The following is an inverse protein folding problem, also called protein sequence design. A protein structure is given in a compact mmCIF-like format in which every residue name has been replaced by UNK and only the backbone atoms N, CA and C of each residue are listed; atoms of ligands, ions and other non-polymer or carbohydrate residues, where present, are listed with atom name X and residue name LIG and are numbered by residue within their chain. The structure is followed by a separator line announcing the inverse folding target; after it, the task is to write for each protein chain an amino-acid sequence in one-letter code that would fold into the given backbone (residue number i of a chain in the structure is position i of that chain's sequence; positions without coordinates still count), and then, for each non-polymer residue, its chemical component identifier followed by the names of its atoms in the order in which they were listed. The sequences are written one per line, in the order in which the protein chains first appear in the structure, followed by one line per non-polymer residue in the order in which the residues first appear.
data_IF_994427661165
#
_entry.id   IF_994427661165
#
_cell.length_a   1.000
_cell.length_b   1.000
_cell.length_c   1.000
_cell.angle_alpha   90.00
_cell.angle_beta   90.00
_cell.angle_gamma   90.00
#
_symmetry.space_group_name_H-M   'P 1'
#
loop_
_entity.id
_entity.type
_entity.pdbx_description
1 polymer ?
#
# COMPACT_ATOMS: atom_id res chain seq x y z
N UNK A 1 9.75 -14.35 32.28
CA UNK A 1 9.09 -15.54 32.09
C UNK A 1 8.63 -15.90 30.34
N UNK A 2 8.94 -17.08 29.76
CA UNK A 2 8.72 -17.35 28.24
C UNK A 2 7.56 -17.89 28.15
N UNK A 3 6.43 -17.33 27.95
CA UNK A 3 5.27 -18.04 27.64
C UNK A 3 5.43 -19.30 26.38
N UNK A 4 5.69 -20.74 26.65
CA UNK A 4 6.01 -21.78 26.06
C UNK A 4 4.49 -22.12 25.31
N UNK A 5 3.32 -21.92 25.17
CA UNK A 5 2.15 -21.94 24.43
C UNK A 5 1.60 -20.86 24.07
N UNK A 6 0.65 -20.40 23.51
CA UNK A 6 -0.15 -19.25 22.18
C UNK A 6 -1.19 -19.65 21.86
N UNK A 7 -2.22 -19.38 22.24
CA UNK A 7 -3.02 -19.75 21.25
C UNK A 7 -4.27 -18.73 21.25
N UNK A 8 -4.30 -18.56 19.60
CA UNK A 8 -5.05 -17.66 19.50
C UNK A 8 -6.62 -17.92 18.94
N UNK A 9 -8.08 -17.42 19.90
CA UNK A 9 -9.28 -18.12 19.66
C UNK A 9 -9.92 -17.23 18.35
N UNK A 10 -10.36 -17.53 17.55
CA UNK A 10 -10.92 -16.97 16.48
C UNK A 10 -12.42 -17.35 16.01
N UNK A 11 -12.82 -17.07 15.17
CA UNK A 11 -14.07 -17.29 14.49
C UNK A 11 -15.66 -17.32 15.91
N UNK A 12 -16.98 -17.63 15.07
CA UNK A 12 -17.62 -17.33 15.98
C UNK A 12 -18.86 -18.60 15.69
N UNK A 13 -19.40 -18.89 17.18
CA UNK A 13 -20.42 -20.51 16.82
C UNK A 13 -19.88 -21.58 16.72
N UNK A 14 -20.23 -22.57 15.50
CA UNK A 14 -20.17 -23.51 14.68
C UNK A 14 -18.31 -23.33 14.41
N UNK A 15 -17.76 -21.75 13.66
CA UNK A 15 -16.87 -21.84 13.50
C UNK A 15 -15.92 -21.39 14.02
N UNK A 16 -16.39 -20.98 15.97
CA UNK A 16 -15.32 -21.46 16.54
C UNK A 16 -13.44 -22.25 16.75
N UNK A 17 -12.82 -21.45 16.23
CA UNK A 17 -11.33 -22.36 16.09
C UNK A 17 -9.86 -21.96 17.01
N UNK A 18 -9.21 -22.55 17.51
CA UNK A 18 -7.97 -22.06 18.24
C UNK A 18 -6.47 -22.57 17.39
N UNK A 19 -6.16 -21.43 17.20
CA UNK A 19 -4.51 -21.07 16.21
C UNK A 19 -3.73 -21.57 17.58
N UNK A 20 -2.75 -22.26 17.13
CA UNK A 20 -1.56 -22.63 18.29
C UNK A 20 -0.28 -21.44 17.19
N UNK A 21 -0.14 -20.46 18.47
CA UNK A 21 1.00 -19.48 17.58
C UNK A 21 2.25 -19.82 17.48
N UNK A 22 2.12 -20.74 18.76
CA UNK A 22 3.71 -21.28 19.07
C UNK A 22 3.89 -22.29 17.85
N UNK A 23 3.60 -22.95 17.36
CA UNK A 23 3.62 -24.57 16.05
C UNK A 23 3.83 -23.51 15.02
N UNK A 24 3.23 -21.95 14.88
CA UNK A 24 3.18 -21.07 13.50
C UNK A 24 4.58 -20.69 13.76
N UNK A 25 5.25 -20.12 14.86
CA UNK A 25 6.20 -19.56 15.07
C UNK A 25 7.06 -20.62 14.21
N UNK A 26 7.17 -21.76 15.13
CA UNK A 26 8.42 -23.07 15.05
C UNK A 26 8.02 -23.12 13.58
N UNK A 27 7.14 -23.13 12.43
CA UNK A 27 6.78 -23.81 11.34
C UNK A 27 7.72 -22.17 9.79
N UNK A 28 7.70 -21.14 10.81
CA UNK A 28 8.14 -20.24 10.31
C UNK A 28 9.85 -20.14 10.25
N UNK A 29 10.53 -19.33 9.50
CA UNK A 29 11.98 -19.28 9.26
C UNK A 29 11.83 -17.49 10.46
N UNK A 30 12.69 -17.45 11.69
CA UNK A 30 12.93 -16.35 12.08
C UNK A 30 12.97 -15.43 11.47
N UNK A 31 13.24 -15.02 9.92
CA UNK A 31 13.33 -13.70 9.46
C UNK A 31 11.96 -13.42 9.42
N UNK A 32 11.04 -14.46 9.06
CA UNK A 32 9.79 -14.28 8.09
C UNK A 32 8.97 -13.94 9.42
N UNK A 33 9.34 -14.27 10.38
CA UNK A 33 8.87 -13.95 11.75
C UNK A 33 9.05 -12.22 12.12
N UNK A 34 10.11 -12.21 11.80
CA UNK A 34 11.02 -10.65 12.04
C UNK A 34 9.90 -9.50 10.86
N UNK A 35 9.87 -9.82 9.77
CA UNK A 35 9.18 -9.17 8.86
C UNK A 35 7.58 -8.82 8.88
N UNK A 36 7.37 -10.02 9.27
CA UNK A 36 5.66 -9.98 9.31
C UNK A 36 5.00 -9.24 9.51
N UNK A 37 5.18 -8.12 11.18
CA UNK A 37 4.28 -7.31 11.33
C UNK A 37 4.58 -5.92 10.57
N UNK A 38 5.81 -6.14 9.84
CA UNK A 38 6.30 -4.91 8.96
C UNK A 38 5.38 -4.62 7.49
N UNK A 39 5.16 -6.06 7.53
CA UNK A 39 4.61 -6.41 5.51
C UNK A 39 3.13 -6.08 6.23
N UNK A 40 2.64 -6.27 7.38
CA UNK A 40 1.92 -6.05 7.57
C UNK A 40 0.92 -4.42 7.56
N UNK A 41 1.74 -3.63 8.22
CA UNK A 41 1.87 -2.35 7.98
C UNK A 41 1.93 -1.95 6.63
N UNK A 42 3.05 -2.25 5.80
CA UNK A 42 3.04 -2.02 4.74
C UNK A 42 2.10 -2.11 3.62
N UNK A 43 1.79 -3.00 3.75
CA UNK A 43 0.38 -3.74 3.28
C UNK A 43 -1.48 -3.31 3.70
N UNK A 44 -0.90 -2.23 4.28
CA UNK A 44 -2.28 -2.20 4.86
C UNK A 44 -2.94 -2.85 6.33
N UNK A 45 -3.49 -1.74 6.72
CA UNK A 45 -3.65 -2.27 8.41
C UNK A 45 -5.14 -0.86 8.74
N UNK A 46 -5.21 -1.21 10.31
CA UNK A 46 -6.21 -0.12 10.34
C UNK A 46 -5.61 1.04 10.52
N UNK A 47 -4.44 1.51 10.76
CA UNK A 47 -3.83 2.52 10.74
C UNK A 47 -3.02 2.91 9.85
N UNK A 48 -3.16 1.86 8.98
CA UNK A 48 -2.63 2.68 7.38
C UNK A 48 -3.01 2.09 5.65
N UNK A 49 -2.80 2.80 5.23
CA UNK A 49 -3.33 2.73 3.74
C UNK A 49 -2.94 1.38 2.85
N UNK A 50 -4.71 0.63 2.61
CA UNK A 50 -3.71 -0.76 1.98
C UNK A 50 -3.73 -0.07 0.30
N UNK A 51 -3.06 -0.62 -0.73
CA UNK A 51 -2.65 -1.00 -1.65
C UNK A 51 -3.54 -1.13 -2.91
N UNK A 52 -4.14 -0.05 -3.75
CA UNK A 52 -5.56 -0.34 -4.37
C UNK A 52 -4.74 -1.40 -5.32
N UNK A 53 -6.23 -2.21 -5.61
CA UNK A 53 -6.13 -3.47 -6.11
C UNK A 53 -4.82 -4.54 -6.03
N UNK A 54 -4.54 -4.82 -4.75
CA UNK A 54 -3.16 -5.56 -4.68
C UNK A 54 -3.58 -5.79 -3.29
N UNK A 55 -4.44 -7.39 -3.22
CA UNK A 55 -3.99 -7.89 -1.62
C UNK A 55 -3.43 -8.49 -1.36
N UNK A 56 -3.14 -8.93 0.17
CA UNK A 56 -2.08 -9.23 1.03
C UNK A 56 -1.56 -10.26 0.35
N UNK A 57 -2.63 -11.44 -0.18
CA UNK A 57 -1.93 -12.75 -0.96
C UNK A 57 -0.91 -12.45 -1.81
N UNK A 58 -1.21 -11.70 -3.14
CA UNK A 58 -0.56 -11.36 -4.36
C UNK A 58 0.71 -10.46 -3.28
N UNK A 59 0.79 -9.67 -2.28
CA UNK A 59 1.87 -8.77 -1.55
C UNK A 59 2.92 -9.53 -1.51
N UNK A 60 2.54 -10.97 -0.51
CA UNK A 60 3.23 -11.84 0.41
C UNK A 60 3.83 -12.84 -1.21
N UNK A 61 3.18 -13.14 -1.76
CA UNK A 61 4.14 -13.90 -3.15
C UNK A 61 5.01 -13.04 -3.82
N UNK A 62 5.06 -12.26 -3.68
CA UNK A 62 6.17 -10.97 -4.46
C UNK A 62 6.96 -11.05 -3.49
N UNK A 63 6.93 -10.81 -2.14
CA UNK A 63 7.92 -10.49 -1.30
C UNK A 63 8.69 -11.61 -0.83
N UNK A 64 7.99 -12.84 -1.05
CA UNK A 64 8.78 -14.44 -0.91
C UNK A 64 9.92 -14.34 -2.00
N UNK A 65 9.64 -13.85 -2.93
CA UNK A 65 10.29 -14.19 -4.32
C UNK A 65 11.52 -12.74 -4.02
N UNK A 66 11.60 -12.05 -3.19
CA UNK A 66 12.46 -10.92 -3.69
C UNK A 66 13.32 -10.77 -1.53
N UNK A 67 13.69 -12.29 -1.88
CA UNK A 67 14.56 -11.99 0.01
C UNK A 67 15.40 -11.36 -0.12
N UNK A 68 16.19 -10.47 -0.99
CA UNK A 68 16.80 -9.36 -0.21
C UNK A 68 16.28 -8.25 0.40
N UNK A 69 14.99 -8.13 0.41
CA UNK A 69 13.83 -7.13 0.70
C UNK A 69 14.09 -7.41 2.28
N UNK A 70 14.00 -8.46 2.76
CA UNK A 70 13.38 -8.98 4.04
C UNK A 70 14.15 -8.04 5.34
N UNK A 71 15.12 -8.20 4.94
CA UNK A 71 16.19 -7.53 6.27
C UNK A 71 15.96 -6.15 6.31
N UNK A 72 15.48 -5.33 5.45
CA UNK A 72 15.16 -4.02 5.17
C UNK A 72 14.05 -3.40 5.79
N UNK A 73 12.98 -4.81 5.35
CA UNK A 73 11.40 -4.16 5.71
C UNK A 73 11.44 -4.57 7.23
N UNK A 74 12.07 -5.59 7.82
CA UNK A 74 12.36 -6.20 9.47
C UNK A 74 12.70 -4.87 10.24
N UNK A 75 13.24 -4.03 9.40
CA UNK A 75 13.92 -3.23 10.16
C UNK A 75 13.01 -1.68 10.37
N UNK A 76 11.67 -1.39 9.85
CA UNK A 76 10.84 -0.73 10.61
C UNK A 76 10.20 -0.61 11.40
N UNK A 77 10.07 0.25 12.93
CA UNK A 77 10.09 0.43 13.77
C UNK A 77 11.16 0.28 14.39
N UNK A 78 12.25 0.26 14.01
CA UNK A 78 13.50 0.46 14.85
C UNK A 78 14.34 1.60 15.57
N UNK A 79 14.19 2.27 14.50
CA UNK A 79 14.48 4.16 14.23
C UNK A 79 13.41 4.87 14.06
N UNK A 80 13.36 6.04 14.46
CA UNK A 80 12.70 7.53 14.27
C UNK A 80 13.85 8.63 14.63
N UNK A 81 13.60 9.29 13.28
CA UNK A 81 13.31 9.37 11.78
C UNK A 81 13.79 8.27 10.88
N UNK A 82 12.36 7.72 10.37
CA UNK A 82 12.53 6.99 9.11
C UNK A 82 14.06 6.69 8.08
N UNK A 83 14.89 5.65 8.57
CA UNK A 83 15.89 5.69 7.92
C UNK A 83 16.34 5.46 6.31
N UNK A 84 16.72 6.31 5.57
CA UNK A 84 16.55 6.75 4.02
C UNK A 84 16.75 5.19 3.16
N UNK A 85 17.71 4.49 3.67
CA UNK A 85 18.20 3.17 3.41
C UNK A 85 16.99 2.01 3.86
N UNK A 86 16.15 2.27 4.59
CA UNK A 86 14.75 1.49 4.67
C UNK A 86 13.85 1.90 4.20
N UNK A 87 13.43 3.13 3.82
CA UNK A 87 12.25 4.04 3.18
C UNK A 87 12.55 3.31 1.91
N UNK A 88 13.96 3.58 1.03
CA UNK A 88 13.75 2.80 -0.51
C UNK A 88 13.99 1.69 -0.65
N UNK A 89 14.34 0.60 0.26
CA UNK A 89 13.86 -0.90 0.60
C UNK A 89 12.15 -1.41 0.23
N UNK A 90 11.68 -0.25 1.24
CA UNK A 90 10.24 -0.34 1.31
C UNK A 90 8.96 -0.20 -0.30
N UNK A 91 9.82 1.20 -0.66
CA UNK A 91 9.70 1.75 -1.73
C UNK A 91 9.73 0.52 -3.10
N UNK A 92 11.14 -0.36 -3.04
CA UNK A 92 11.37 -1.30 -4.15
C UNK A 92 10.33 -2.31 -3.65
N UNK A 93 10.53 -2.83 -2.84
CA UNK A 93 9.00 -3.44 -2.24
C UNK A 93 7.78 -2.89 -3.14
N UNK A 94 7.14 -1.99 -2.87
CA UNK A 94 6.04 -1.11 -3.32
C UNK A 94 6.26 -1.35 -4.66
N UNK A 95 6.82 -1.02 -5.56
CA UNK A 95 6.87 -1.04 -6.83
C UNK A 95 7.10 -2.51 -7.17
N UNK A 96 7.94 -3.36 -6.77
CA UNK A 96 7.84 -4.69 -7.20
C UNK A 96 6.29 -5.76 -7.53
N UNK A 97 5.41 -5.24 -6.27
CA UNK A 97 4.17 -5.50 -6.52
C UNK A 97 3.41 -4.76 -7.64
N UNK A 98 3.62 -3.77 -8.50
CA UNK A 98 3.29 -3.53 -9.68
C UNK A 98 3.57 -4.14 -11.02
N UNK A 99 4.85 -4.83 -11.15
CA UNK A 99 5.48 -5.38 -12.08
C UNK A 99 5.47 -6.91 -12.39
N UNK A 100 5.37 -7.02 -13.13
CA UNK A 100 5.72 -8.67 -13.33
C UNK A 100 7.19 -9.29 -14.05
N UNK A 101 7.88 -8.18 -14.62
CA UNK A 101 8.90 -8.55 -14.80
C UNK A 101 10.01 -7.41 -14.10
N UNK A 102 11.31 -7.71 -14.32
CA UNK A 102 12.18 -6.84 -14.22
C UNK A 102 12.44 -5.45 -14.50
N UNK A 103 12.15 -4.59 -14.12
CA UNK A 103 12.19 -3.25 -13.97
C UNK A 103 14.26 -2.89 -13.64
N UNK A 104 14.73 -2.38 -13.82
CA UNK A 104 16.11 -1.45 -13.11
C UNK A 104 16.03 -0.54 -12.34
N UNK A 105 14.47 -0.02 -12.55
CA UNK A 105 14.18 1.29 -11.37
C UNK A 105 13.32 0.66 -10.27
N UNK A 106 13.51 1.15 -9.06
CA UNK A 106 12.98 1.26 -7.97
C UNK A 106 12.61 2.12 -7.26
N UNK A 107 11.63 2.94 -8.29
CA UNK A 107 11.63 3.94 -7.95
C UNK A 107 9.83 4.66 -8.15
N UNK A 108 9.47 4.69 -7.18
CA UNK A 108 8.10 4.80 -7.53
C UNK A 108 7.43 5.93 -8.67
N UNK A 109 8.14 7.22 -8.62
CA UNK A 109 7.67 8.20 -9.68
C UNK A 109 8.16 7.47 -11.12
N UNK A 110 9.16 7.04 -11.56
CA UNK A 110 9.55 6.29 -12.74
C UNK A 110 8.85 5.22 -12.79
N UNK A 111 8.52 4.49 -12.39
CA UNK A 111 7.17 3.07 -12.50
C UNK A 111 6.21 4.01 -13.03
N UNK A 112 5.16 5.17 -11.85
CA UNK A 112 4.29 5.83 -12.14
C UNK A 112 4.27 6.69 -13.78
N UNK A 113 5.00 6.98 -14.03
CA UNK A 113 5.65 7.68 -15.61
C UNK A 113 5.16 6.52 -15.90
N UNK A 114 6.56 5.74 -16.56
CA UNK A 114 6.20 4.38 -17.12
C UNK A 114 4.70 3.89 -17.33
N UNK A 115 3.82 3.61 -16.27
CA UNK A 115 2.89 2.99 -16.31
C UNK A 115 1.68 3.86 -16.89
N UNK A 116 1.80 4.93 -16.67
CA UNK A 116 0.83 5.91 -17.02
C UNK A 116 1.12 6.29 -18.69
N UNK A 117 2.36 6.39 -19.18
CA UNK A 117 2.69 6.87 -20.72
C UNK A 117 2.45 5.38 -21.50
N UNK A 118 3.11 3.80 -20.98
CA UNK A 118 3.53 3.20 -21.83
C UNK A 118 2.09 2.17 -21.65
N UNK A 119 1.26 1.93 -20.69
CA UNK A 119 0.24 0.83 -20.32
C UNK A 119 -1.27 1.60 -20.51
N UNK A 120 -0.66 2.90 -20.55
CA UNK A 120 -2.94 3.37 -20.87
C UNK A 120 -3.84 3.32 -19.80
N UNK A 121 -3.30 2.62 -18.39
CA UNK A 121 -3.56 2.24 -16.86
C UNK A 121 -4.59 3.43 -16.20
N UNK A 122 -5.91 3.47 -15.84
CA UNK A 122 -6.53 3.77 -14.85
C UNK A 122 -5.81 4.45 -13.97
N UNK A 123 -6.09 5.69 -13.41
CA UNK A 123 -5.61 6.57 -12.64
C UNK A 123 -5.20 5.79 -10.71
N UNK A 124 -6.26 5.40 -10.50
CA UNK A 124 -6.59 4.22 -9.27
C UNK A 124 -5.90 3.17 -9.58
N UNK A 125 -5.23 2.66 -10.73
CA UNK A 125 -3.93 1.18 -10.67
C UNK A 125 -3.15 1.52 -10.85
N UNK A 126 -2.37 3.00 -10.88
CA UNK A 126 -0.60 3.40 -10.86
C UNK A 126 -0.61 3.37 -9.41
N UNK A 127 0.73 3.05 -9.83
CA UNK A 127 1.80 3.28 -7.85
C UNK A 127 1.07 4.50 -7.72
N UNK A 128 0.88 4.28 -5.57
CA UNK A 128 1.27 5.94 -5.78
C UNK A 128 2.88 6.56 -5.70
N UNK A 129 2.71 7.55 -5.92
CA UNK A 129 4.21 8.67 -6.21
C UNK A 129 5.43 8.51 -4.98
N UNK A 130 6.22 8.82 -5.39
CA UNK A 130 7.38 8.86 -4.61
C UNK A 130 6.87 9.68 -2.86
N UNK A 131 6.44 11.04 -3.30
CA UNK A 131 5.99 11.47 -1.91
C UNK A 131 4.77 11.08 -1.14
N UNK A 132 3.86 10.54 -1.85
CA UNK A 132 2.72 9.96 -1.20
C UNK A 132 3.18 8.00 -0.39
N UNK A 133 3.93 7.66 -0.94
CA UNK A 133 4.88 5.95 -0.76
C UNK A 133 5.40 6.96 0.86
N UNK A 134 6.48 7.75 0.32
CA UNK A 134 7.01 8.15 1.64
C UNK A 134 6.47 8.19 3.10
N UNK A 135 5.37 9.09 2.46
CA UNK A 135 4.50 9.43 3.78
C UNK A 135 3.68 8.18 4.42
N UNK A 136 3.19 7.51 3.58
CA UNK A 136 2.87 6.13 4.00
C UNK A 136 3.97 5.10 4.69
N UNK A 137 5.07 4.79 4.38
CA UNK A 137 5.95 3.92 4.71
C UNK A 137 6.70 4.53 6.11
N UNK A 138 6.69 5.90 6.18
CA UNK A 138 6.47 6.36 7.60
C UNK A 138 5.56 6.27 8.86
N UNK A 139 4.24 6.08 8.28
CA UNK A 139 3.11 5.67 8.98
C UNK A 139 3.68 4.26 9.06
N UNK A 140 3.75 3.35 8.45
CA UNK A 140 4.09 2.43 8.52
C UNK A 140 5.47 1.96 9.77
N UNK A 141 6.50 2.48 9.47
CA UNK A 141 7.32 2.77 10.34
C UNK A 141 7.16 3.21 11.98
N UNK A 142 6.36 4.07 11.81
CA UNK A 142 5.67 4.33 13.26
C UNK A 142 4.66 2.95 13.97
N UNK A 143 3.71 2.40 13.12
CA UNK A 143 3.34 1.36 13.30
C UNK A 143 3.65 0.50 13.84
N UNK A 144 4.88 -0.11 13.11
CA UNK A 144 5.61 -0.98 13.67
C UNK A 144 6.46 -0.76 14.71
N UNK A 145 6.98 0.22 14.65
CA UNK A 145 7.70 0.66 16.20
C UNK A 145 6.95 0.26 17.67
N UNK A 146 5.13 0.80 17.61
CA UNK A 146 4.22 0.71 18.59
C UNK A 146 4.00 -1.28 18.39
N UNK A 147 3.81 -1.57 17.64
CA UNK A 147 3.88 -3.18 17.72
C UNK A 147 5.34 -3.77 18.37
N UNK A 148 6.63 -3.39 17.59
CA UNK A 148 7.72 -4.00 18.87
C UNK A 148 7.78 -3.60 19.78
N UNK A 149 7.01 -2.36 20.32
CA UNK A 149 7.23 -2.26 21.98
C UNK A 149 5.86 -2.41 22.88
N UNK A 150 5.04 -3.52 22.08
CA UNK A 150 3.74 -4.03 22.46
C UNK A 150 3.87 -4.81 23.60
N UNK A 151 5.38 -5.38 24.42
CA UNK A 151 5.70 -6.15 25.66
C UNK A 151 6.11 -5.25 26.46
N UNK A 152 6.30 -3.77 26.22
CA UNK A 152 6.66 -2.47 27.43
C UNK A 152 5.74 -2.62 28.44
N UNK A 153 5.52 -2.85 29.59
CA UNK A 153 4.79 -2.22 30.86
C UNK A 153 4.01 -1.17 30.06
N UNK A 154 4.91 0.09 30.02
CA UNK A 154 4.67 1.34 29.25
C UNK A 154 5.02 2.07 28.45
N UNK A 155 4.79 1.85 27.63
CA UNK A 155 5.30 2.70 26.34
C UNK A 155 5.47 4.24 26.17
N UNK A 156 6.75 4.20 26.24
CA UNK A 156 6.58 5.97 25.71
C UNK A 156 7.08 6.09 24.23
N UNK A 157 5.70 6.22 23.85
CA UNK A 157 5.76 6.36 22.55
C UNK A 157 5.93 8.20 22.09
N UNK A 158 6.73 8.36 20.82
CA UNK A 158 6.67 9.59 20.31
C UNK A 158 5.48 10.31 19.67
N UNK A 159 4.90 11.46 19.56
CA UNK A 159 3.94 12.04 19.05
C UNK A 159 3.95 11.78 17.48
N UNK A 160 2.76 10.62 16.93
CA UNK A 160 2.41 10.30 15.41
C UNK A 160 2.64 11.34 14.67
N UNK A 161 2.38 12.93 14.69
CA UNK A 161 2.80 14.11 14.42
C UNK A 161 3.82 14.39 13.86
N UNK A 162 4.45 14.16 12.52
CA UNK A 162 5.46 13.93 11.65
C UNK A 162 6.41 12.75 11.29
N UNK A 163 5.52 11.88 11.38
CA UNK A 163 5.30 10.80 10.83
C UNK A 163 4.71 9.79 9.89
N UNK A 164 4.26 11.07 9.02
CA UNK A 164 3.08 10.80 8.04
C UNK A 164 1.69 11.12 8.32
N UNK A 165 1.51 11.77 9.42
CA UNK A 165 0.27 12.70 10.05
C UNK A 165 0.11 13.72 10.46
N UNK A 166 -0.32 14.50 10.63
CA UNK A 166 0.35 16.25 10.99
C UNK A 166 -1.13 16.39 11.97
N UNK A 167 -0.67 16.81 12.94
CA UNK A 167 -1.97 17.68 13.94
C UNK A 167 -2.26 18.65 13.44
N UNK A 168 -3.78 18.87 13.22
CA UNK A 168 -4.63 20.20 12.89
C UNK A 168 -5.97 19.94 13.79
N UNK A 169 -5.40 21.05 14.72
CA UNK A 169 -5.65 21.81 16.30
C UNK A 169 -5.51 20.70 17.49
N UNK A 170 -6.78 19.74 17.48
CA UNK A 170 -6.63 18.71 18.43
C UNK A 170 -6.56 17.44 17.63
N UNK A 171 -6.94 17.46 16.02
CA UNK A 171 -7.01 16.17 15.45
C UNK A 171 -5.67 15.72 14.52
N UNK A 172 -5.88 14.36 15.09
CA UNK A 172 -4.69 14.02 13.63
C UNK A 172 -4.82 13.73 12.50
N UNK A 173 -4.71 13.79 11.56
CA UNK A 173 -4.93 14.02 10.31
C UNK A 173 -3.85 13.12 9.18
N UNK A 174 -4.77 12.56 8.22
CA UNK A 174 -3.39 11.53 7.49
C UNK A 174 -2.35 11.96 6.61
N UNK A 175 -1.70 12.68 6.62
CA UNK A 175 -0.65 13.50 5.70
C UNK A 175 -0.80 12.48 4.48
N UNK A 176 -0.92 12.59 3.51
CA UNK A 176 -1.18 11.86 1.94
C UNK A 176 0.26 12.11 1.03
N UNK A 177 -0.10 13.38 0.82
CA UNK A 177 0.69 13.76 -0.08
C UNK A 177 1.57 15.41 0.64
N UNK A 178 2.99 15.83 -0.04
CA UNK A 178 3.61 16.98 0.62
C UNK A 178 3.66 18.25 -0.83
N UNK A 179 3.54 17.10 -1.91
CA UNK A 179 4.09 17.83 -3.21
C UNK A 179 2.74 18.05 -4.12
N UNK A 180 2.37 18.68 -5.07
CA UNK A 180 1.39 18.83 -5.73
C UNK A 180 1.86 18.06 -6.72
N UNK A 181 0.81 17.02 -7.38
CA UNK A 181 0.66 15.83 -8.40
C UNK A 181 2.08 16.39 -9.08
N UNK A 182 1.47 17.36 -9.97
CA UNK A 182 2.24 17.85 -11.18
C UNK A 182 2.57 19.29 -11.47
N UNK A 183 3.33 19.76 -11.97
CA UNK A 183 2.82 21.53 -11.96
C UNK A 183 1.93 22.34 -12.46
N UNK A 184 1.35 23.17 -12.24
CA UNK A 184 0.18 23.56 -12.81
C UNK A 184 0.36 23.38 -14.52
N UNK A 185 1.30 23.54 -15.21
CA UNK A 185 1.04 23.74 -16.70
C UNK A 185 0.96 22.77 -16.80
N UNK A 186 1.62 21.64 -16.55
CA UNK A 186 1.59 20.14 -17.05
C UNK A 186 -0.06 20.00 -16.80
N UNK A 187 -0.83 19.90 -15.88
CA UNK A 187 -2.01 19.95 -15.59
C UNK A 187 -3.02 20.02 -16.86
N UNK A 188 -2.76 21.78 -17.11
CA UNK A 188 -3.33 22.60 -17.75
C UNK A 188 -3.42 22.20 -19.08
N UNK A 189 -2.20 21.65 -19.53
CA UNK A 189 -1.94 20.93 -20.79
C UNK A 189 -2.74 19.37 -20.96
N UNK A 190 -2.84 18.77 -20.06
CA UNK A 190 -3.48 17.07 -20.44
C UNK A 190 -4.68 16.80 -19.69
N UNK A 191 -5.53 18.16 -19.77
CA UNK A 191 -7.03 17.91 -18.79
C UNK A 191 -7.81 18.90 -19.98
N UNK A 192 -9.02 17.69 -20.31
CA UNK A 192 -10.08 18.36 -21.39
C UNK A 192 -10.85 19.29 -20.62
N UNK A 193 -11.11 20.31 -21.77
CA UNK A 193 -12.36 21.34 -20.76
C UNK A 193 -13.88 21.10 -22.08
N UNK A 194 -13.79 19.71 -22.39
CA UNK A 194 -15.12 19.69 -23.14
C UNK A 194 -16.83 19.45 -22.40
N UNK A 195 -17.27 19.98 -22.87
CA UNK A 195 -19.16 19.88 -22.65
C UNK A 195 -19.68 18.73 -23.14
N UNK A 196 -20.15 18.10 -22.16
CA UNK A 196 -21.58 16.95 -22.75
C UNK A 196 -20.50 16.02 -24.22
N UNK A 197 -20.90 14.91 -23.95
CA UNK A 197 -20.65 14.36 -25.34
C UNK A 197 -19.41 14.85 -26.20
N UNK A 198 -18.74 16.06 -26.36
CA UNK A 198 -17.78 16.26 -27.45
C UNK A 198 -15.92 15.43 -26.74
N UNK A 199 -16.27 14.69 -26.05
CA UNK A 199 -14.89 13.50 -25.79
C UNK A 199 -15.03 12.64 -26.93
N UNK A 200 -16.34 12.40 -27.44
CA UNK A 200 -16.43 11.64 -28.79
C UNK A 200 -15.58 12.20 -30.10
N UNK A 201 -15.13 13.38 -30.06
CA UNK A 201 -14.40 13.71 -30.93
C UNK A 201 -12.89 13.81 -30.72
N UNK A 202 -12.11 13.53 -31.60
CA UNK A 202 -10.55 13.36 -31.58
C UNK A 202 -10.40 14.68 -31.52
N UNK A 203 -10.48 15.55 -32.65
CA UNK A 203 -10.55 17.05 -32.75
C UNK A 203 -10.96 18.00 -31.89
N UNK A 204 -11.68 17.63 -30.79
CA UNK A 204 -12.21 18.77 -30.02
C UNK A 204 -11.51 18.39 -28.42
N UNK A 205 -11.37 16.87 -27.98
CA UNK A 205 -11.15 16.72 -27.02
C UNK A 205 -9.38 15.94 -26.77
N UNK A 206 -8.76 16.81 -26.21
CA UNK A 206 -6.84 16.93 -26.02
C UNK A 206 -6.66 15.76 -25.74
N UNK A 207 -7.23 15.00 -24.57
CA UNK A 207 -6.69 13.64 -24.08
C UNK A 207 -6.98 12.83 -25.06
N UNK A 208 -8.59 12.81 -25.65
CA UNK A 208 -8.58 11.69 -27.19
C UNK A 208 -7.30 11.52 -28.30
N UNK A 209 -7.39 13.25 -28.41
CA UNK A 209 -6.26 13.43 -29.45
C UNK A 209 -4.69 12.80 -29.55
N UNK A 210 -4.79 13.42 -28.21
CA UNK A 210 -3.04 12.23 -27.62
C UNK A 210 -3.30 10.98 -26.50
N UNK A 211 -4.43 10.27 -27.18
CA UNK A 211 -4.94 8.45 -26.66
C UNK A 211 -5.15 8.44 -25.16
N UNK A 212 -4.95 9.90 -24.15
CA UNK A 212 -4.73 9.26 -22.94
C UNK A 212 -6.71 9.15 -22.76
N UNK A 213 -6.44 8.78 -21.29
CA UNK A 213 -7.44 8.13 -20.26
C UNK A 213 -8.12 9.66 -19.94
N UNK A 214 -9.24 9.08 -19.78
CA UNK A 214 -9.92 10.39 -18.75
C UNK A 214 -9.23 10.08 -17.47
N UNK A 215 -9.25 11.65 -16.76
CA UNK A 215 -8.71 11.93 -15.70
C UNK A 215 -9.29 12.95 -14.80
N UNK A 216 -9.65 12.26 -13.41
CA UNK A 216 -10.32 13.23 -12.72
C UNK A 216 -10.15 14.70 -12.66
N UNK A 217 -8.98 15.46 -13.16
CA UNK A 217 -8.47 16.89 -13.69
C UNK A 217 -9.44 16.94 -14.45
N UNK A 218 -9.79 15.92 -15.08
CA UNK A 218 -10.89 16.34 -16.55
C UNK A 218 -12.05 17.48 -16.42
N UNK A 219 -12.42 18.61 -17.32
CA UNK A 219 -13.59 19.13 -16.71
C UNK A 219 -14.44 18.59 -17.37
N UNK A 220 -14.62 17.48 -18.23
CA UNK A 220 -15.84 17.15 -18.67
C UNK A 220 -16.61 16.32 -17.52
N UNK A 221 -17.79 15.38 -17.77
CA UNK A 221 -18.40 14.71 -17.19
C UNK A 221 -17.62 13.70 -16.47
N UNK A 222 -17.85 13.37 -15.54
CA UNK A 222 -17.49 12.04 -14.32
C UNK A 222 -16.66 10.81 -15.21
N UNK A 223 -16.11 10.58 -14.89
CA UNK A 223 -15.15 8.74 -15.46
C UNK A 223 -15.84 8.47 -16.34
N UNK A 224 -17.06 7.40 -15.32
CA UNK A 224 -17.94 6.40 -16.37
C UNK A 224 -18.59 6.70 -16.93
N UNK A 225 -19.07 8.25 -17.13
CA UNK A 225 -20.24 8.83 -18.22
C UNK A 225 -18.98 9.83 -19.19
N UNK A 226 -18.12 9.87 -19.13
CA UNK A 226 -17.12 10.30 -20.32
C UNK A 226 -17.09 9.62 -21.59
N UNK A 227 -17.50 10.09 -22.62
CA UNK A 227 -17.58 9.53 -23.80
C UNK A 227 -16.11 9.19 -24.67
N UNK A 228 -14.70 9.02 -23.83
CA UNK A 228 -13.50 8.81 -24.26
C UNK A 228 -13.38 7.18 -24.47
N UNK A 229 -12.95 7.08 -25.45
CA UNK A 229 -13.04 5.82 -25.98
C UNK A 229 -12.01 4.69 -25.26
N UNK A 230 -10.74 5.93 -24.82
CA UNK A 230 -10.00 5.17 -24.09
C UNK A 230 -9.85 4.67 -22.54
N UNK A 231 -10.63 3.74 -22.16
CA UNK A 231 -11.22 3.19 -21.02
C UNK A 231 -9.81 2.05 -20.50
N UNK A 232 -9.48 2.23 -19.36
CA UNK A 232 -8.93 0.81 -19.44
C UNK A 232 -9.65 -0.12 -18.53
N UNK A 233 -9.96 -1.32 -18.90
CA UNK A 233 -10.79 -2.30 -18.37
C UNK A 233 -9.64 -2.99 -17.73
N UNK A 234 -9.98 -2.63 -16.54
CA UNK A 234 -9.05 -3.53 -15.18
C UNK A 234 -9.45 -4.93 -15.04
N UNK A 235 -9.43 -6.45 -15.57
CA UNK A 235 -10.15 -7.39 -15.16
C UNK A 235 -9.28 -7.85 -13.78
N UNK A 236 -10.09 -7.60 -12.72
CA UNK A 236 -9.62 -8.20 -11.57
C UNK A 236 -10.59 -9.64 -11.19
N UNK A 237 -10.16 -10.66 -11.88
CA UNK A 237 -10.75 -11.98 -11.66
C UNK A 237 -9.66 -12.19 -10.78
N UNK A 238 -10.91 -12.08 -9.18
CA UNK A 238 -10.22 -12.34 -7.68
C UNK A 238 -11.07 -13.97 -7.63
N UNK A 239 -10.47 -14.93 -8.34
CA UNK A 239 -10.69 -16.36 -8.36
C UNK A 239 -9.74 -17.05 -8.13
N UNK A 240 -10.15 -17.71 -6.80
CA UNK A 240 -9.66 -18.56 -5.64
C UNK A 240 -9.79 -18.44 -4.40
N UNK A 241 -10.47 -18.62 -3.76
CA UNK A 241 -10.68 -19.15 -2.06
C UNK A 241 -9.68 -20.45 -1.79
N UNK A 242 -8.50 -19.91 -1.44
CA UNK A 242 -8.00 -20.74 -0.86
C UNK A 242 -7.36 -20.89 1.01
N UNK A 243 -7.47 -22.00 1.33
CA UNK A 243 -7.64 -21.88 2.65
C UNK A 243 -6.62 -21.75 3.40
N UNK A 244 -5.45 -21.45 3.12
CA UNK A 244 -4.32 -20.26 3.49
C UNK A 244 -4.47 -19.34 4.34
N UNK A 245 -5.68 -18.48 3.08
CA UNK A 245 -6.43 -17.01 3.63
C UNK A 245 -6.82 -16.72 4.84
N UNK A 246 -7.64 -18.07 5.25
CA UNK A 246 -8.14 -18.29 6.96
C UNK A 246 -6.78 -18.51 8.09
N UNK A 247 -5.58 -19.03 7.92
CA UNK A 247 -4.54 -19.34 8.44
C UNK A 247 -3.92 -17.26 7.82
N UNK A 248 -3.67 -16.79 7.53
CA UNK A 248 -3.25 -15.59 7.25
C UNK A 248 -3.88 -14.28 7.91
N UNK A 249 -5.52 -14.53 7.89
CA UNK A 249 -6.33 -13.53 8.79
C UNK A 249 -6.15 -13.97 9.92
N UNK A 250 -6.00 -14.73 10.49
CA UNK A 250 -5.82 -15.80 11.73
C UNK A 250 -3.96 -15.11 12.36
N UNK A 251 -3.32 -15.25 11.92
CA UNK A 251 -1.89 -14.56 11.88
C UNK A 251 -1.99 -13.09 12.37
N UNK A 252 -2.97 -12.40 11.29
CA UNK A 252 -2.57 -11.07 10.68
C UNK A 252 -3.62 -10.11 12.49
N UNK A 253 -4.87 -11.06 12.55
CA UNK A 253 -5.00 -10.87 13.83
C UNK A 253 -4.30 -10.68 15.29
N UNK A 254 -3.59 -12.03 14.86
CA UNK A 254 -2.60 -12.10 16.32
C UNK A 254 -1.93 -10.93 16.64
N UNK A 255 -1.26 -10.50 15.15
CA UNK A 255 -0.63 -9.13 15.77
C UNK A 255 -1.37 -8.04 15.64
N UNK A 256 -2.32 -7.89 15.57
CA UNK A 256 -3.68 -6.56 16.25
C UNK A 256 -4.02 -7.07 17.47
N UNK A 257 -4.00 -8.03 18.12
CA UNK A 257 -4.58 -8.62 19.44
C UNK A 257 -3.28 -8.45 20.50
N UNK A 258 -1.66 -9.21 19.97
CA UNK A 258 -0.71 -8.61 20.83
C UNK A 258 -0.83 -6.88 21.00
N UNK A 259 -1.20 -5.99 20.24
CA UNK A 259 -1.11 -4.60 20.72
C UNK A 259 -2.33 -3.99 21.64
N UNK A 260 -3.37 -4.83 22.26
CA UNK A 260 -4.56 -4.37 23.31
C UNK A 260 -4.41 -5.25 24.07
#
# INVERSE_FOLDING_TARGET
MSCKQLWFRTGVKDKLRFIPIHSLVESLASDTCAFLPCFHALTGCDSTSGIYGIGKKKAWMTLRKNVSLHSGIAKLGDELPLPSDISKTCEAFICSLYMSTKMPESIADQLWYWMFCEKKQKTESLPPTTDSLHHHIERCNYQALVWKRSLEAVQALPTPSGHGWELQGENLEVLYVSREPAPKGLLELTVCKCKKSECKRSNLCPCRANEMCWTEACLCTSGDECDNPFKVFLDFSDDEEDSWLSVWHSVLRVCQVIVF
#
